data_IF_893346459677
#
_entry.id   IF_893346459677
#
_cell.length_a   1.000
_cell.length_b   1.000
_cell.length_c   1.000
_cell.angle_alpha   90.00
_cell.angle_beta   90.00
_cell.angle_gamma   90.00
#
_symmetry.space_group_name_H-M   'P 1'
#
loop_
_entity.id
_entity.type
_entity.pdbx_description
1 polymer ?
#
# COMPACT_ATOMS: atom_id res chain seq x y z
N UNK A 1 24.45 -37.53 -0.50
CA UNK A 1 22.94 -36.49 -1.12
C UNK A 1 23.09 -35.79 0.29
N UNK A 2 23.37 -34.71 0.07
CA UNK A 2 23.22 -33.36 1.25
C UNK A 2 22.01 -33.52 1.75
N UNK A 3 21.17 -33.39 2.70
CA UNK A 3 20.30 -32.54 3.34
C UNK A 3 19.73 -31.52 2.95
N UNK A 4 18.29 -31.05 2.41
CA UNK A 4 17.86 -29.81 2.85
C UNK A 4 18.14 -29.32 4.53
N UNK A 5 18.80 -28.20 4.30
CA UNK A 5 19.03 -27.59 5.89
C UNK A 5 17.59 -26.76 5.59
N UNK A 6 16.92 -27.27 6.58
CA UNK A 6 15.36 -26.27 6.46
C UNK A 6 15.99 -24.77 7.20
N UNK A 7 16.05 -23.74 6.69
CA UNK A 7 16.38 -22.65 7.06
C UNK A 7 15.05 -22.20 7.59
N UNK A 8 14.61 -22.40 8.77
CA UNK A 8 13.39 -21.87 8.99
C UNK A 8 13.11 -20.61 8.85
N UNK A 9 12.30 -20.23 7.72
CA UNK A 9 12.24 -18.84 7.10
C UNK A 9 10.81 -18.23 8.55
N UNK A 10 11.43 -17.54 9.72
CA UNK A 10 10.45 -16.84 10.25
C UNK A 10 9.69 -15.55 9.79
N UNK A 11 9.17 -15.59 8.98
CA UNK A 11 8.08 -14.70 8.79
C UNK A 11 7.49 -13.61 9.84
N UNK A 12 8.07 -12.77 10.13
CA UNK A 12 7.58 -11.94 10.49
C UNK A 12 6.26 -11.21 10.45
N UNK A 13 4.81 -12.02 10.19
CA UNK A 13 3.79 -11.50 9.82
C UNK A 13 3.32 -9.98 10.53
N UNK A 14 3.64 -8.80 9.78
CA UNK A 14 3.36 -7.75 10.74
C UNK A 14 1.87 -7.21 9.64
N UNK A 15 1.45 -6.43 10.14
CA UNK A 15 0.26 -4.99 9.59
C UNK A 15 1.35 -4.04 9.15
N UNK A 16 1.41 -3.81 8.13
CA UNK A 16 1.76 -2.58 7.39
C UNK A 16 1.66 -1.11 7.73
N UNK A 17 0.15 -1.31 8.67
CA UNK A 17 0.16 0.18 9.08
C UNK A 17 0.84 -0.10 10.64
N UNK A 18 1.25 -0.96 11.04
CA UNK A 18 1.75 -0.55 12.12
C UNK A 18 3.75 -0.83 11.83
N UNK A 19 3.65 -1.12 10.86
CA UNK A 19 5.41 -0.64 10.78
C UNK A 19 5.77 0.14 10.12
N UNK A 20 6.94 0.82 11.17
CA UNK A 20 7.54 2.15 11.42
C UNK A 20 8.41 2.03 9.80
N UNK A 21 8.46 3.25 8.79
CA UNK A 21 8.94 3.01 7.61
C UNK A 21 9.22 4.74 7.21
N UNK A 22 10.48 5.09 6.80
CA UNK A 22 11.02 6.38 6.07
C UNK A 22 9.48 6.47 5.51
N UNK A 23 9.21 7.78 5.20
CA UNK A 23 8.26 8.40 4.40
C UNK A 23 9.07 9.42 3.84
N UNK A 24 8.65 9.40 1.95
CA UNK A 24 8.87 10.27 0.97
C UNK A 24 7.17 10.87 0.71
N UNK A 25 7.32 12.22 0.50
CA UNK A 25 6.17 12.89 0.11
C UNK A 25 6.36 13.71 -1.26
N UNK A 26 5.41 13.18 -1.94
CA UNK A 26 5.98 14.05 -3.27
C UNK A 26 4.36 15.30 -3.73
N UNK A 27 4.64 16.13 -3.59
CA UNK A 27 4.08 17.00 -3.68
C UNK A 27 4.29 18.20 -4.75
N UNK A 28 3.00 18.71 -5.37
CA UNK A 28 3.44 19.70 -6.75
C UNK A 28 3.05 20.93 -6.39
N UNK A 29 3.71 21.80 -6.61
CA UNK A 29 3.62 23.43 -6.58
C UNK A 29 3.55 23.97 -7.63
N UNK A 30 1.78 25.05 -7.71
CA UNK A 30 1.75 25.35 -9.03
C UNK A 30 1.29 24.33 -10.25
N UNK A 31 0.59 25.17 -11.26
CA UNK A 31 0.02 24.66 -12.24
C UNK A 31 1.00 24.03 -13.67
N UNK A 32 2.04 25.16 -13.75
CA UNK A 32 3.51 24.96 -15.04
C UNK A 32 3.76 23.86 -15.21
N UNK A 33 4.35 22.87 -13.93
CA UNK A 33 5.15 21.74 -14.05
C UNK A 33 4.59 20.86 -15.06
N UNK A 34 5.02 20.33 -16.03
CA UNK A 34 4.70 20.18 -17.29
C UNK A 34 4.43 18.24 -17.00
N UNK A 35 5.74 17.52 -16.43
CA UNK A 35 5.63 16.27 -16.58
C UNK A 35 4.89 16.23 -14.88
N UNK A 36 4.30 14.56 -15.21
CA UNK A 36 3.48 13.80 -14.24
C UNK A 36 4.09 13.68 -12.98
N UNK A 37 3.60 13.90 -11.85
CA UNK A 37 3.89 13.70 -10.85
C UNK A 37 4.09 12.23 -10.27
N UNK A 38 2.18 11.68 -10.54
CA UNK A 38 2.33 10.69 -10.56
C UNK A 38 3.04 9.15 -11.40
N UNK A 39 3.55 9.81 -12.54
CA UNK A 39 4.14 8.75 -13.64
C UNK A 39 5.32 9.51 -12.90
N UNK A 40 6.35 9.64 -12.26
CA UNK A 40 7.48 10.24 -12.03
C UNK A 40 7.72 8.98 -10.72
N UNK A 41 6.63 8.93 -10.19
CA UNK A 41 6.71 8.25 -8.86
C UNK A 41 6.24 6.64 -9.31
N UNK A 42 5.86 6.53 -10.65
CA UNK A 42 5.77 5.17 -10.70
C UNK A 42 6.70 4.43 -11.41
N UNK A 43 7.31 5.51 -11.89
CA UNK A 43 8.80 4.70 -12.88
C UNK A 43 9.74 4.62 -11.56
N UNK A 44 9.64 5.30 -10.72
CA UNK A 44 10.53 5.11 -9.37
C UNK A 44 9.83 3.85 -8.81
N UNK A 45 8.89 3.68 -8.57
CA UNK A 45 8.31 2.41 -7.86
C UNK A 45 8.48 1.33 -8.59
N UNK A 46 7.78 1.04 -10.18
CA UNK A 46 7.38 -0.13 -10.46
C UNK A 46 8.50 0.28 -11.69
N UNK A 47 9.84 -0.69 -12.00
CA UNK A 47 10.18 -0.72 -14.09
C UNK A 47 9.29 -1.31 -14.47
N UNK A 48 8.30 0.06 -14.72
CA UNK A 48 6.83 0.49 -15.76
C UNK A 48 6.14 -1.71 -15.84
N UNK A 49 6.25 -2.01 -14.82
CA UNK A 49 5.22 -3.22 -14.38
C UNK A 49 4.03 -2.97 -14.27
N UNK A 50 3.72 -2.00 -13.46
CA UNK A 50 1.95 -1.61 -13.03
C UNK A 50 2.22 -0.29 -12.19
N UNK A 51 1.30 0.62 -12.59
CA UNK A 51 0.89 2.25 -12.16
C UNK A 51 0.45 1.61 -10.40
N UNK A 52 1.33 2.23 -9.84
CA UNK A 52 1.29 2.40 -8.28
C UNK A 52 0.65 3.29 -7.51
N UNK A 53 0.37 4.57 -8.38
CA UNK A 53 -0.29 5.61 -8.04
C UNK A 53 -1.40 5.54 -9.26
N UNK A 54 -2.41 6.54 -9.30
CA UNK A 54 -3.63 7.16 -10.12
C UNK A 54 -2.93 8.18 -11.03
N UNK A 55 -3.18 8.31 -12.07
CA UNK A 55 -2.43 9.59 -12.95
C UNK A 55 -3.65 9.79 -13.94
N UNK A 56 -3.24 11.06 -14.95
CA UNK A 56 -4.48 11.51 -15.86
C UNK A 56 -4.03 10.13 -17.12
N UNK A 57 -3.12 9.19 -17.13
CA UNK A 57 -3.80 8.55 -18.35
C UNK A 57 -4.20 7.05 -17.73
N UNK A 58 -4.50 6.72 -16.88
CA UNK A 58 -5.15 5.82 -16.38
C UNK A 58 -6.37 5.21 -17.00
N UNK A 59 -7.01 4.28 -17.12
CA UNK A 59 -8.00 3.87 -17.75
C UNK A 59 -9.09 4.81 -16.46
N UNK A 60 -10.29 5.17 -17.13
CA UNK A 60 -11.52 5.95 -16.27
C UNK A 60 -10.82 6.94 -16.20
N UNK A 61 -9.47 7.88 -15.99
CA UNK A 61 -9.08 8.87 -15.61
C UNK A 61 -10.13 10.19 -16.33
N UNK A 62 -10.51 11.03 -15.44
CA UNK A 62 -11.38 12.52 -15.71
C UNK A 62 -10.23 13.44 -15.98
N UNK A 63 -10.30 14.38 -17.05
CA UNK A 63 -9.40 15.93 -16.82
C UNK A 63 -9.76 16.42 -15.84
N UNK A 64 -10.83 16.49 -15.16
CA UNK A 64 -11.17 17.11 -14.48
C UNK A 64 -10.55 17.03 -12.42
N UNK A 65 -10.20 15.86 -12.10
CA UNK A 65 -9.56 15.66 -11.19
C UNK A 65 -10.47 15.78 -9.65
N UNK A 66 -11.99 15.73 -10.11
CA UNK A 66 -13.00 15.85 -9.31
C UNK A 66 -12.74 15.72 -7.52
N UNK A 67 -12.57 14.12 -7.86
CA UNK A 67 -12.48 13.45 -6.74
C UNK A 67 -10.97 13.51 -6.00
N UNK A 68 -10.36 13.32 -6.71
CA UNK A 68 -8.71 13.12 -6.06
C UNK A 68 -8.24 14.32 -5.69
N UNK A 69 -8.30 15.57 -5.86
CA UNK A 69 -7.57 16.71 -6.19
C UNK A 69 -7.65 17.26 -4.30
N UNK A 70 -6.33 17.19 -3.74
CA UNK A 70 -6.55 17.26 -2.53
C UNK A 70 -6.65 16.03 -1.40
N UNK A 71 -6.52 14.71 -2.30
CA UNK A 71 -5.78 12.92 -1.90
C UNK A 71 -4.73 13.03 -1.67
N UNK A 72 -4.36 12.62 -0.53
CA UNK A 72 -3.48 12.31 0.16
C UNK A 72 -3.25 10.60 -0.06
N UNK A 73 -2.48 9.84 -1.28
CA UNK A 73 -2.35 8.29 -1.57
C UNK A 73 -1.28 7.99 -1.28
N UNK A 74 -1.27 6.90 -0.84
CA UNK A 74 -0.15 6.36 -0.16
C UNK A 74 -0.14 4.81 -0.40
N UNK A 75 1.41 4.43 -0.63
CA UNK A 75 1.54 3.17 -1.17
C UNK A 75 2.99 2.74 -0.65
N UNK A 76 3.08 1.69 -0.28
CA UNK A 76 4.51 0.67 -0.11
C UNK A 76 5.49 0.39 -1.06
N UNK A 77 6.53 0.80 -0.65
CA UNK A 77 7.47 -0.14 -1.72
C UNK A 77 8.17 -1.53 -0.30
N UNK A 78 8.08 -2.37 -0.70
CA UNK A 78 8.83 -3.55 0.40
C UNK A 78 9.56 -3.99 -1.05
N UNK A 79 11.14 -4.17 -0.46
CA UNK A 79 12.54 -4.99 -1.37
C UNK A 79 11.88 -6.02 -1.53
N UNK A 80 12.23 -6.94 -2.45
CA UNK A 80 12.00 -8.48 -2.96
C UNK A 80 13.25 -9.27 -2.01
N UNK A 81 14.19 -7.98 -1.77
CA UNK A 81 15.61 -9.08 -1.53
C UNK A 81 16.75 -9.42 -2.54
N UNK A 82 16.72 -8.66 -3.95
CA UNK A 82 17.06 -9.07 -4.71
C UNK A 82 18.01 -8.03 -5.20
N UNK A 83 19.52 -8.16 -5.43
CA UNK A 83 20.27 -6.74 -5.74
C UNK A 83 19.64 -5.78 -6.51
N UNK A 84 18.90 -6.22 -7.47
CA UNK A 84 17.67 -5.26 -7.88
C UNK A 84 17.04 -4.51 -7.94
N UNK A 85 16.68 -4.29 -6.53
CA UNK A 85 15.79 -3.72 -5.89
C UNK A 85 16.42 -2.04 -5.53
N UNK A 86 15.73 -1.11 -6.28
CA UNK A 86 15.77 -0.14 -6.09
C UNK A 86 16.22 0.71 -4.74
N UNK A 87 15.44 0.32 -3.36
CA UNK A 87 15.73 0.66 -2.33
C UNK A 87 16.07 -1.02 -0.96
N UNK A 88 16.88 -0.59 -0.40
CA UNK A 88 17.39 -1.94 0.71
C UNK A 88 15.86 -2.30 1.29
N UNK A 89 15.47 -1.40 2.28
CA UNK A 89 14.33 -1.33 3.23
C UNK A 89 12.65 -0.84 2.55
N UNK A 90 12.00 -1.07 3.37
CA UNK A 90 10.62 -0.99 3.20
C UNK A 90 10.42 0.93 3.69
N UNK A 91 9.71 1.24 2.30
CA UNK A 91 9.37 2.81 2.31
C UNK A 91 7.91 3.37 2.09
N UNK A 92 7.37 4.13 2.86
CA UNK A 92 6.17 4.28 2.52
C UNK A 92 6.20 5.66 1.73
N UNK A 93 5.81 6.05 0.36
CA UNK A 93 5.37 7.14 -0.73
C UNK A 93 3.98 7.94 -0.53
N UNK A 94 4.12 8.95 -0.36
CA UNK A 94 2.81 9.83 -0.02
C UNK A 94 2.90 10.44 -1.78
N UNK A 95 1.32 10.62 -2.26
CA UNK A 95 0.98 11.64 -3.43
C UNK A 95 0.19 12.50 -2.61
N UNK A 96 0.51 13.62 -2.72
CA UNK A 96 -0.78 14.69 -2.59
C UNK A 96 -1.28 15.04 -3.82
N UNK A 97 -2.32 14.49 -4.18
CA UNK A 97 -2.73 15.21 -5.87
C UNK A 97 -3.42 16.38 -5.87
N UNK A 98 -2.95 17.38 -6.82
CA UNK A 98 -3.33 18.63 -7.03
C UNK A 98 -2.54 19.46 -6.61
N UNK A 99 -2.81 20.99 -6.72
CA UNK A 99 -1.55 21.77 -6.08
C UNK A 99 -1.65 21.95 -4.71
N UNK A 100 -0.35 21.95 -3.90
CA UNK A 100 -0.08 21.78 -2.68
C UNK A 100 -0.60 23.34 -1.67
N UNK A 101 -0.38 24.08 -2.77
CA UNK A 101 -1.10 25.37 -2.09
C UNK A 101 -2.29 25.80 -1.63
N UNK A 102 -3.39 24.61 -2.64
CA UNK A 102 -5.15 24.94 -2.35
C UNK A 102 -5.02 24.00 -1.37
N UNK A 103 -4.22 23.12 -1.15
CA UNK A 103 -4.72 21.93 0.01
C UNK A 103 -3.91 22.28 1.41
N UNK A 104 -3.37 23.47 2.13
CA UNK A 104 -2.79 23.62 3.31
C UNK A 104 -2.90 22.86 4.26
N UNK A 105 -3.68 22.11 4.70
CA UNK A 105 -4.42 21.34 5.91
C UNK A 105 -3.32 20.15 5.61
N UNK A 106 -3.37 19.78 4.08
CA UNK A 106 -2.69 18.45 3.83
C UNK A 106 -1.01 18.62 4.00
N UNK A 107 -0.94 19.99 3.62
CA UNK A 107 1.02 20.16 3.26
C UNK A 107 1.11 20.40 4.80
N UNK A 108 0.26 21.05 5.73
CA UNK A 108 0.74 20.76 6.65
C UNK A 108 0.83 19.47 7.49
N UNK A 109 0.38 18.87 7.47
CA UNK A 109 0.39 17.36 7.71
C UNK A 109 1.52 16.28 6.83
N UNK A 110 1.60 16.60 5.97
CA UNK A 110 3.02 16.10 5.05
C UNK A 110 4.07 16.76 5.60
N UNK A 111 4.05 17.40 6.00
CA UNK A 111 5.35 18.73 6.97
C UNK A 111 5.72 17.72 7.76
N UNK A 112 5.18 17.16 8.52
CA UNK A 112 5.25 16.91 9.46
C UNK A 112 5.37 15.40 9.44
N UNK A 113 4.70 15.07 9.01
CA UNK A 113 5.27 12.96 8.75
C UNK A 113 6.21 12.84 8.27
N UNK A 114 6.11 13.61 7.05
CA UNK A 114 7.54 13.02 6.07
C UNK A 114 8.77 13.01 6.72
N UNK A 115 9.65 11.98 6.40
CA UNK A 115 11.31 11.87 6.48
C UNK A 115 11.80 12.77 5.32
N UNK A 116 11.11 12.53 4.02
CA UNK A 116 11.97 13.62 2.67
C UNK A 116 10.65 14.17 1.95
N UNK A 117 10.95 15.27 1.73
CA UNK A 117 10.04 15.75 0.75
C UNK A 117 9.97 16.30 -0.45
N UNK A 118 9.79 15.57 -1.62
CA UNK A 118 9.73 16.43 -2.73
C UNK A 118 8.85 16.67 -3.34
N UNK A 119 9.56 17.78 -4.41
CA UNK A 119 8.54 19.14 -4.43
C UNK A 119 8.65 19.48 -6.01
N UNK A 120 7.50 19.35 -6.98
CA UNK A 120 7.57 19.50 -8.17
C UNK A 120 7.01 20.77 -8.28
N UNK A 121 7.87 21.96 -9.03
CA UNK A 121 7.32 23.13 -9.30
C UNK A 121 8.17 23.81 -10.74
N UNK A 122 7.93 24.49 -11.65
CA UNK A 122 8.52 25.13 -12.61
C UNK A 122 9.19 26.28 -12.19
N UNK A 123 10.04 26.20 -12.41
CA UNK A 123 10.92 27.23 -12.64
C UNK A 123 10.51 29.06 -13.28
N UNK A 124 9.73 28.77 -13.57
CA UNK A 124 9.11 30.42 -14.68
C UNK A 124 7.88 30.62 -13.72
N UNK A 125 7.75 29.74 -13.02
CA UNK A 125 6.60 30.11 -11.34
C UNK A 125 7.25 31.27 -11.09
N UNK A 126 6.59 32.75 -11.31
CA UNK A 126 6.64 33.86 -10.80
C UNK A 126 5.32 34.03 -9.41
N UNK A 127 4.82 33.31 -9.30
CA UNK A 127 3.71 33.52 -8.40
C UNK A 127 4.17 33.73 -7.22
N UNK A 128 4.01 35.01 -6.47
CA UNK A 128 4.65 34.89 -5.32
C UNK A 128 4.11 33.90 -3.99
N UNK A 129 2.93 33.45 -3.96
CA UNK A 129 2.35 32.45 -3.12
C UNK A 129 3.19 31.41 -3.53
N UNK A 130 2.99 30.77 -4.51
CA UNK A 130 4.05 29.26 -4.69
C UNK A 130 5.12 29.60 -4.52
N UNK A 131 6.17 30.85 -4.00
CA UNK A 131 7.40 31.15 -4.05
C UNK A 131 7.83 30.89 -2.30
N UNK A 132 6.38 31.52 -1.83
CA UNK A 132 6.36 31.51 -0.51
C UNK A 132 5.95 30.10 0.39
N UNK A 133 5.20 29.14 -0.71
CA UNK A 133 4.99 28.01 -0.10
C UNK A 133 6.81 27.26 -0.08
N UNK A 134 7.06 27.46 -1.14
CA UNK A 134 8.70 26.29 -1.42
C UNK A 134 9.50 27.04 -0.77
N UNK A 135 9.61 28.14 -0.17
CA UNK A 135 10.76 29.26 0.69
C UNK A 135 10.55 28.58 1.61
N UNK A 136 9.02 28.37 2.19
CA UNK A 136 8.77 27.98 3.99
C UNK A 136 9.02 26.47 3.85
N UNK A 137 9.08 26.01 3.04
CA UNK A 137 9.39 24.14 2.87
C UNK A 137 11.12 24.21 2.61
N UNK A 138 11.61 25.12 2.01
CA UNK A 138 13.23 25.25 2.15
C UNK A 138 13.66 26.25 3.43
N UNK A 139 12.75 26.49 4.74
CA UNK A 139 13.70 26.91 5.46
C UNK A 139 12.86 25.47 6.75
N UNK A 140 12.46 24.62 6.34
CA UNK A 140 11.87 23.46 7.34
C UNK A 140 13.42 22.84 7.83
N UNK A 141 13.27 22.05 8.51
CA UNK A 141 14.17 21.29 9.22
C UNK A 141 14.33 19.32 8.18
N UNK A 142 13.11 19.58 7.50
CA UNK A 142 12.81 18.78 7.33
C UNK A 142 13.57 18.51 5.31
N UNK A 143 14.71 17.24 5.09
CA UNK A 143 15.28 16.52 3.97
C UNK A 143 13.91 17.06 2.36
N UNK A 144 14.69 17.83 1.73
CA UNK A 144 14.22 18.33 0.28
C UNK A 144 14.92 18.33 -0.95
N UNK A 145 13.91 17.55 -2.03
CA UNK A 145 14.02 17.74 -3.43
C UNK A 145 13.43 18.36 -3.89
N UNK A 146 13.97 19.41 -5.06
CA UNK A 146 12.95 20.32 -6.18
C UNK A 146 13.15 19.89 -7.02
N UNK A 147 12.04 19.28 -7.82
CA UNK A 147 12.28 18.62 -9.01
C UNK A 147 12.12 19.70 -10.23
N UNK A 148 12.18 20.64 -11.49
CA UNK A 148 12.47 21.54 -11.50
C UNK A 148 12.56 21.48 -13.21
N UNK A 149 11.42 21.90 -13.78
CA UNK A 149 11.45 21.35 -15.72
C UNK A 149 12.45 22.01 -16.56
N UNK A 150 12.33 23.18 -16.48
CA UNK A 150 13.33 23.66 -17.17
C UNK A 150 14.95 24.07 -16.81
N UNK A 151 15.29 23.37 -16.16
CA UNK A 151 16.74 24.02 -15.79
C UNK A 151 17.87 22.17 -16.40
N UNK A 152 18.54 22.96 -16.85
CA UNK A 152 19.49 22.20 -17.47
C UNK A 152 20.87 21.38 -16.06
N UNK A 153 21.31 20.21 -16.41
CA UNK A 153 22.06 19.72 -15.96
C UNK A 153 23.41 20.94 -15.14
N UNK A 154 22.65 21.24 -14.42
CA UNK A 154 23.60 22.18 -13.25
C UNK A 154 23.89 21.85 -11.68
N UNK A 155 25.12 21.71 -11.32
CA UNK A 155 25.37 21.26 -9.98
C UNK A 155 25.15 22.16 -8.98
N UNK A 156 23.87 22.56 -8.64
CA UNK A 156 22.94 23.68 -8.38
C UNK A 156 23.21 23.46 -6.18
N UNK A 157 23.87 24.34 -5.85
CA UNK A 157 23.97 24.44 -4.41
C UNK A 157 23.67 23.70 -3.71
N UNK A 158 23.93 22.25 -3.70
CA UNK A 158 23.66 20.96 -2.65
C UNK A 158 24.09 21.20 -1.75
N UNK A 159 22.84 21.52 -0.70
CA UNK A 159 23.04 21.26 0.64
C UNK A 159 23.07 19.74 1.12
N UNK A 160 23.78 19.62 2.88
CA UNK A 160 23.76 18.26 3.53
C UNK A 160 22.20 17.51 3.06
N UNK A 161 21.27 18.78 3.16
CA UNK A 161 19.71 18.25 2.93
C UNK A 161 18.95 18.50 1.99
N UNK A 162 19.48 19.23 1.08
CA UNK A 162 18.64 19.92 0.46
C UNK A 162 19.36 19.77 -1.29
N UNK A 163 18.60 19.61 -2.24
CA UNK A 163 18.88 19.33 -4.06
C UNK A 163 18.00 20.05 -4.30
N UNK A 164 18.66 20.90 -5.95
CA UNK A 164 17.82 20.67 -6.79
C UNK A 164 18.13 20.11 -8.14
N UNK A 165 16.97 19.05 -8.26
CA UNK A 165 17.26 18.45 -9.93
C UNK A 165 16.94 19.03 -10.75
N UNK A 166 17.06 19.16 -11.87
CA UNK A 166 16.56 19.86 -13.51
C UNK A 166 15.85 18.35 -14.03
N UNK A 167 14.96 18.27 -14.52
CA UNK A 167 14.36 17.33 -15.63
C UNK A 167 14.82 17.80 -16.93
N UNK A 168 14.89 18.93 -17.84
CA UNK A 168 15.66 19.04 -19.31
C UNK A 168 16.54 18.40 -19.54
N UNK A 169 16.28 17.76 -20.91
CA UNK A 169 17.44 16.75 -21.93
C UNK A 169 17.71 15.87 -20.79
N UNK A 170 16.61 15.40 -19.84
CA UNK A 170 16.97 13.65 -19.27
C UNK A 170 16.12 12.96 -19.64
N UNK A 171 16.43 11.90 -19.50
CA UNK A 171 15.63 10.18 -20.26
C UNK A 171 15.39 9.93 -18.49
N UNK A 172 14.41 8.70 -18.45
CA UNK A 172 13.57 8.79 -17.22
C UNK A 172 14.80 7.61 -16.73
N UNK A 173 15.48 7.22 -17.04
CA UNK A 173 16.57 6.10 -16.40
C UNK A 173 16.92 7.02 -15.55
N UNK A 174 17.82 8.45 -16.19
CA UNK A 174 18.69 8.94 -15.30
C UNK A 174 18.38 9.45 -14.56
N UNK A 175 17.10 9.77 -14.56
CA UNK A 175 16.21 10.90 -13.62
C UNK A 175 15.51 10.04 -12.41
N UNK A 176 15.26 8.73 -12.80
CA UNK A 176 15.45 7.91 -11.78
C UNK A 176 15.88 7.38 -11.18
N UNK A 177 17.25 6.91 -11.76
CA UNK A 177 18.65 6.82 -11.12
C UNK A 177 19.03 8.16 -10.04
N UNK A 178 18.87 8.90 -10.70
CA UNK A 178 19.34 9.94 -9.67
C UNK A 178 18.59 10.64 -8.50
N UNK A 179 17.12 10.34 -8.79
CA UNK A 179 16.42 10.77 -7.60
C UNK A 179 16.63 9.38 -6.82
N UNK A 180 16.55 7.92 -7.16
CA UNK A 180 16.74 6.92 -6.30
C UNK A 180 17.87 6.69 -5.38
N UNK A 181 19.36 7.46 -5.95
CA UNK A 181 20.35 8.05 -5.05
C UNK A 181 20.50 8.80 -4.08
N UNK A 182 19.53 9.91 -4.69
CA UNK A 182 19.25 10.99 -3.87
C UNK A 182 18.57 11.22 -2.28
N UNK A 183 17.18 9.92 -2.97
CA UNK A 183 16.49 9.50 -1.79
C UNK A 183 17.25 8.77 -0.71
N UNK A 184 17.86 7.68 -1.05
CA UNK A 184 18.67 6.83 -0.33
C UNK A 184 19.62 8.02 0.63
N UNK A 185 20.23 8.56 -0.20
CA UNK A 185 21.42 9.67 0.98
C UNK A 185 20.47 10.48 1.74
N UNK A 186 19.48 10.86 1.51
CA UNK A 186 18.54 11.37 2.36
C UNK A 186 18.12 10.96 3.51
N UNK A 187 17.58 9.66 3.40
CA UNK A 187 16.98 8.39 4.49
C UNK A 187 17.95 8.40 5.19
N UNK A 188 19.58 7.86 4.59
CA UNK A 188 20.30 7.62 5.60
C UNK A 188 20.48 8.52 6.48
N UNK A 189 20.44 9.81 5.80
CA UNK A 189 20.59 11.00 6.83
C UNK A 189 19.75 11.14 7.92
N UNK A 190 18.46 10.85 7.44
CA UNK A 190 17.23 10.99 8.20
C UNK A 190 17.12 9.63 8.72
N UNK A 191 16.86 9.47 10.31
CA UNK A 191 16.15 8.29 10.97
C UNK A 191 15.20 8.80 11.71
N UNK A 192 14.13 9.44 10.74
CA UNK A 192 12.83 9.62 11.39
C UNK A 192 12.00 8.60 10.29
N UNK A 193 11.35 7.26 11.00
CA UNK A 193 10.74 6.44 10.42
C UNK A 193 9.27 6.25 11.13
N UNK A 194 8.26 6.64 10.41
CA UNK A 194 6.85 6.52 11.23
C UNK A 194 5.96 5.47 10.71
N UNK A 195 5.14 5.09 11.47
CA UNK A 195 4.07 4.25 11.24
C UNK A 195 2.81 4.74 10.96
N UNK A 196 1.87 4.31 10.12
CA UNK A 196 0.33 4.84 10.23
C UNK A 196 -0.56 5.23 11.20
N UNK A 197 -0.75 4.43 11.76
CA UNK A 197 -1.07 4.73 13.30
C UNK A 197 -0.66 5.69 13.93
N UNK A 198 1.46 6.23 13.87
CA UNK A 198 1.62 7.71 13.86
C UNK A 198 1.22 8.89 13.58
N UNK A 199 1.14 8.40 11.96
CA UNK A 199 0.14 9.28 11.12
C UNK A 199 -1.11 9.48 11.51
N UNK A 200 -2.06 8.45 11.89
CA UNK A 200 -3.00 8.24 12.47
C UNK A 200 -3.43 9.47 13.59
N UNK A 201 -2.46 9.96 14.83
CA UNK A 201 -2.06 10.46 15.84
C UNK A 201 -1.75 11.64 15.78
N UNK A 202 -1.04 12.44 14.44
CA UNK A 202 -0.64 13.56 14.27
C UNK A 202 -1.83 14.02 12.85
N UNK A 203 -2.47 13.52 12.05
CA UNK A 203 -4.11 13.39 11.64
C UNK A 203 -4.50 14.16 12.44
N UNK A 204 -5.39 13.28 13.83
CA UNK A 204 -6.08 13.95 14.98
C UNK A 204 -5.87 15.29 15.27
N UNK A 205 -4.43 15.53 15.20
CA UNK A 205 -4.24 16.73 16.09
C UNK A 205 -3.86 17.95 15.09
N UNK A 206 -3.96 17.62 13.79
CA UNK A 206 -4.06 18.42 12.81
C UNK A 206 -5.80 18.51 12.36
N UNK A 207 -6.89 17.88 13.28
CA UNK A 207 -8.36 17.96 12.92
C UNK A 207 -9.01 17.18 12.11
N UNK A 208 -8.34 16.37 11.02
CA UNK A 208 -8.88 15.50 10.33
C UNK A 208 -9.42 14.48 11.00
N UNK A 209 -10.53 13.87 10.42
CA UNK A 209 -11.25 12.73 10.83
C UNK A 209 -11.12 11.22 10.74
N UNK A 210 -11.05 10.82 11.26
CA UNK A 210 -10.29 9.50 11.57
C UNK A 210 -11.25 8.33 11.73
N UNK A 211 -11.81 7.53 11.08
CA UNK A 211 -12.65 6.80 10.60
C UNK A 211 -12.56 5.62 11.94
N UNK A 212 -11.49 5.28 11.84
CA UNK A 212 -11.13 4.31 13.47
C UNK A 212 -11.79 4.92 14.74
N UNK A 213 -11.42 6.20 14.40
CA UNK A 213 -12.66 6.95 15.56
C UNK A 213 -14.01 6.43 15.89
N UNK A 214 -14.61 6.51 15.00
CA UNK A 214 -16.11 6.32 15.01
C UNK A 214 -16.58 4.95 15.73
N UNK A 215 -17.92 5.53 16.37
CA UNK A 215 -18.56 4.21 17.00
C UNK A 215 -18.48 2.31 16.26
N UNK A 216 -18.77 2.58 15.27
CA UNK A 216 -19.56 1.64 14.35
C UNK A 216 -17.67 0.97 14.22
N UNK A 217 -16.60 1.90 13.46
CA UNK A 217 -15.46 1.28 13.46
C UNK A 217 -14.75 0.60 14.71
N UNK A 218 -15.17 1.11 15.57
CA UNK A 218 -14.65 1.28 17.55
C UNK A 218 -15.50 -0.39 17.86
N UNK A 219 -16.45 -0.61 17.48
CA UNK A 219 -17.55 -1.81 17.82
C UNK A 219 -17.33 -2.85 16.73
N UNK A 220 -16.96 -2.67 15.41
CA UNK A 220 -16.58 -3.90 14.77
C UNK A 220 -15.27 -4.27 15.15
N UNK A 221 -14.37 -3.12 15.36
CA UNK A 221 -13.09 -3.66 15.56
C UNK A 221 -12.62 -4.74 16.66
N UNK A 222 -13.56 -4.34 17.58
CA UNK A 222 -13.43 -5.00 19.34
C UNK A 222 -14.13 -6.23 18.66
N UNK A 223 -15.22 -6.40 17.97
CA UNK A 223 -15.75 -7.76 17.88
C UNK A 223 -14.53 -8.74 16.84
N UNK A 224 -14.00 -8.19 15.80
CA UNK A 224 -13.15 -8.80 15.75
C UNK A 224 -12.02 -9.18 16.40
N UNK A 225 -11.68 -8.36 16.76
CA UNK A 225 -10.19 -8.52 17.86
C UNK A 225 -10.73 -9.98 18.93
N UNK A 226 -11.68 -9.48 19.69
CA UNK A 226 -13.00 -11.17 20.31
C UNK A 226 -12.21 -12.46 19.48
N UNK A 227 -12.81 -11.96 18.11
CA UNK A 227 -13.47 -13.62 17.57
C UNK A 227 -11.79 -13.75 17.26
N UNK A 228 -10.23 -12.80 16.79
CA UNK A 228 -8.66 -13.32 16.58
C UNK A 228 -8.42 -13.80 18.27
N UNK A 229 -8.88 -13.37 19.29
CA UNK A 229 -8.56 -14.08 20.59
C UNK A 229 -8.99 -15.61 20.45
N UNK A 230 -9.83 -15.75 20.23
CA UNK A 230 -10.43 -17.01 20.43
C UNK A 230 -10.28 -18.01 19.14
N UNK A 231 -10.07 -17.65 17.66
CA UNK A 231 -8.67 -18.06 16.99
C UNK A 231 -7.50 -18.71 17.31
N UNK A 232 -6.96 -17.65 18.32
CA UNK A 232 -5.59 -17.63 18.49
C UNK A 232 -5.22 -18.62 19.73
N UNK A 233 -6.21 -18.84 20.29
CA UNK A 233 -6.48 -19.89 21.98
C UNK A 233 -6.81 -21.76 21.24
N UNK A 234 -7.40 -21.62 20.06
CA UNK A 234 -7.22 -22.31 19.60
C UNK A 234 -6.48 -23.15 18.96
N UNK A 235 -6.18 -24.59 18.80
CA UNK A 235 -5.22 -25.17 18.36
C UNK A 235 -6.06 -25.78 16.74
N UNK A 236 -5.20 -24.87 15.78
CA UNK A 236 -5.41 -25.08 14.59
C UNK A 236 -5.95 -26.44 13.95
N UNK A 237 -4.93 -27.31 14.04
CA UNK A 237 -6.08 -28.69 14.04
C UNK A 237 -7.57 -29.15 14.54
N UNK A 238 -7.64 -28.54 15.65
CA UNK A 238 -9.18 -28.73 16.32
C UNK A 238 -10.10 -27.59 15.96
N UNK A 239 -9.82 -26.67 15.30
CA UNK A 239 -10.20 -25.70 14.90
C UNK A 239 -11.67 -25.85 14.79
N UNK A 240 -11.28 -26.04 13.42
CA UNK A 240 -12.70 -26.83 12.44
C UNK A 240 -13.84 -27.49 13.13
N UNK A 241 -13.40 -28.56 13.73
CA UNK A 241 -13.82 -29.23 14.75
C UNK A 241 -14.98 -28.45 16.15
N UNK A 242 -14.46 -27.66 16.29
CA UNK A 242 -14.69 -26.88 17.55
C UNK A 242 -15.67 -25.98 16.98
N UNK A 243 -15.40 -24.77 16.00
CA UNK A 243 -15.83 -23.48 15.87
C UNK A 243 -16.29 -23.60 14.63
N UNK A 244 -16.23 -24.76 13.34
CA UNK A 244 -16.79 -24.99 12.31
C UNK A 244 -17.44 -26.49 12.00
N UNK A 245 -18.24 -26.89 13.20
CA UNK A 245 -18.58 -28.64 13.45
C UNK A 245 -19.07 -29.01 11.62
N UNK A 246 -20.18 -28.30 11.38
CA UNK A 246 -20.31 -28.68 10.20
C UNK A 246 -19.54 -28.67 9.11
N UNK A 247 -18.35 -28.22 9.26
CA UNK A 247 -16.99 -27.92 8.11
C UNK A 247 -16.54 -29.31 8.14
N UNK A 248 -16.30 -29.78 9.43
CA UNK A 248 -15.17 -31.00 9.33
C UNK A 248 -15.88 -32.13 8.84
N UNK A 249 -16.11 -33.39 9.66
CA UNK A 249 -16.12 -34.98 9.43
C UNK A 249 -17.61 -35.23 8.48
N UNK A 250 -18.71 -34.01 9.21
CA UNK A 250 -19.76 -33.96 8.85
C UNK A 250 -19.95 -33.28 6.96
N UNK A 251 -19.42 -32.57 7.09
CA UNK A 251 -19.21 -32.01 5.54
C UNK A 251 -18.38 -33.03 4.39
N UNK A 252 -17.19 -33.31 4.71
CA UNK A 252 -16.67 -34.83 4.03
C UNK A 252 -17.15 -35.74 3.95
N UNK A 253 -17.86 -36.07 4.81
CA UNK A 253 -19.00 -37.44 4.94
C UNK A 253 -20.09 -37.04 3.84
N UNK A 254 -21.01 -36.04 3.63
CA UNK A 254 -21.59 -35.40 3.05
C UNK A 254 -21.02 -34.82 1.57
N UNK A 255 -20.13 -34.71 1.62
CA UNK A 255 -19.51 -34.30 0.17
C UNK A 255 -19.15 -35.94 -0.99
N UNK A 256 -18.60 -36.57 -0.29
CA UNK A 256 -18.63 -38.16 -0.20
C UNK A 256 -19.81 -38.62 -1.21
N UNK A 257 -20.81 -38.63 0.14
CA UNK A 257 -22.00 -38.99 0.02
C UNK A 257 -23.00 -38.88 -1.68
N UNK A 258 -22.51 -37.19 -1.66
CA UNK A 258 -23.83 -36.37 -2.63
C UNK A 258 -22.85 -36.71 -4.57
N UNK A 259 -21.11 -36.96 -4.45
CA UNK A 259 -20.28 -37.46 -5.44
C UNK A 259 -20.62 -38.68 -5.70
N UNK A 260 -21.05 -40.03 -5.02
CA UNK A 260 -21.29 -41.25 -5.35
C UNK A 260 -22.82 -40.91 -5.56
N UNK A 261 -23.90 -39.78 -5.20
CA UNK A 261 -25.16 -39.93 -5.79
C UNK A 261 -25.05 -39.25 -7.66
N UNK A 262 -23.88 -38.66 -7.54
CA UNK A 262 -24.17 -38.17 -9.00
C UNK A 262 -22.97 -38.74 -10.07
N UNK A 263 -21.42 -39.72 -9.15
CA UNK A 263 -20.96 -40.22 -10.25
C UNK A 263 -21.27 -41.20 -11.05
N UNK A 264 -22.09 -42.29 -10.40
CA UNK A 264 -22.71 -43.64 -11.10
C UNK A 264 -21.61 -44.54 -10.68
N UNK A 265 -20.42 -44.28 -10.69
CA UNK A 265 -19.15 -45.49 -10.32
C UNK A 265 -19.54 -46.46 -9.88
N UNK A 266 -20.22 -46.45 -8.58
CA UNK A 266 -20.36 -47.29 -7.56
C UNK A 266 -21.91 -47.98 -7.31
N UNK A 267 -22.53 -47.91 -8.72
CA UNK A 267 -24.09 -48.32 -8.99
C UNK A 267 -23.81 -49.84 -9.37
N UNK A 268 -23.16 -50.30 -9.61
CA UNK A 268 -22.50 -51.54 -10.07
C UNK A 268 -23.99 -52.49 -10.68
N UNK A 269 -24.51 -53.04 -10.89
CA UNK A 269 -25.67 -53.89 -11.55
C UNK A 269 -27.24 -53.11 -11.14
N UNK A 270 -27.59 -52.25 -10.29
CA UNK A 270 -28.73 -51.83 -9.85
C UNK A 270 -29.02 -50.70 -10.74
N UNK A 271 -30.39 -50.18 -11.40
CA UNK A 271 -31.21 -48.99 -11.97
C UNK A 271 -30.47 -47.56 -11.44
N UNK A 272 -30.64 -46.41 -12.00
CA UNK A 272 -30.27 -45.40 -11.36
C UNK A 272 -31.18 -44.84 -10.48
N UNK A 273 -32.22 -45.30 -10.44
CA UNK A 273 -33.34 -44.98 -9.26
C UNK A 273 -32.83 -45.71 -8.04
N UNK A 274 -32.83 -47.57 -8.46
CA UNK A 274 -32.49 -47.82 -6.96
C UNK A 274 -31.00 -47.41 -6.31
N UNK A 275 -30.05 -46.92 -7.42
CA UNK A 275 -28.73 -46.16 -6.29
C UNK A 275 -29.05 -45.30 -5.72
N UNK A 276 -29.63 -43.51 -6.80
CA UNK A 276 -30.20 -42.74 -6.01
C UNK A 276 -31.09 -43.31 -4.69
N UNK A 277 -32.23 -43.88 -4.86
CA UNK A 277 -33.05 -44.22 -3.82
C UNK A 277 -32.43 -44.65 -2.17
N UNK A 278 -31.49 -45.80 -2.68
CA UNK A 278 -30.39 -46.10 -1.62
C UNK A 278 -29.70 -45.06 -1.28
N UNK A 279 -28.91 -44.35 -1.49
CA UNK A 279 -28.33 -43.33 -0.96
C UNK A 279 -29.10 -42.44 -0.03
N UNK A 280 -30.13 -41.67 -0.60
CA UNK A 280 -31.52 -40.95 0.07
C UNK A 280 -31.81 -41.76 0.97
N UNK A 281 -31.79 -42.82 1.50
CA UNK A 281 -32.23 -43.75 2.50
C UNK A 281 -31.18 -43.88 3.26
N UNK A 282 -29.90 -43.85 2.99
CA UNK A 282 -28.98 -43.78 3.75
C UNK A 282 -28.73 -42.23 4.56
N UNK A 283 -28.57 -41.70 3.71
CA UNK A 283 -28.81 -40.27 4.48
C UNK A 283 -29.61 -39.41 5.24
N UNK A 284 -30.90 -39.71 5.15
CA UNK A 284 -31.82 -39.90 6.07
C UNK A 284 -31.25 -40.61 7.29
N UNK A 285 -30.94 -42.19 7.59
CA UNK A 285 -30.49 -42.58 8.55
C UNK A 285 -29.22 -41.61 9.15
N UNK A 286 -28.17 -41.12 8.53
CA UNK A 286 -27.32 -40.23 9.03
C UNK A 286 -27.57 -38.90 9.71
N UNK A 287 -29.01 -38.29 9.45
CA UNK A 287 -28.97 -36.97 9.29
C UNK A 287 -28.68 -35.94 8.63
N UNK A 288 -28.13 -36.72 7.83
CA UNK A 288 -27.52 -35.63 6.15
C UNK A 288 -28.07 -35.48 5.66
N UNK A 289 -29.50 -34.22 6.01
CA UNK A 289 -30.41 -33.77 4.93
C UNK A 289 -29.89 -32.98 4.81
N UNK A 290 -30.32 -32.15 3.56
CA UNK A 290 -30.35 -31.35 2.74
C UNK A 290 -30.71 -29.84 3.44
#
# INVERSE_FOLDING_TARGET
KKSPKEEKTNYNNQQMCRVSTPIVSFIRVGDGFSASKSQIMNCLLSKRKHDAFFHRHCRESSKDCLLMEGVVEVCWFCPGGEDEDRFDNCLTFINLHGDAKKHKKQLTFLQEVSSLIVVLMSISDDNKENQKVVRDLWQSSKPLICLLDDKERTMANNSVQRVKIGLRNRNEAELTQELTTTIRRFLELSGAALSLEDCAQIARKQGFLIDEDQRDCKEAKEKAEVLMALLRETKISQMKEKLLPLQGELWHRWCKKDKEFYHLREKGNQSIEQHKSKIERKNKLYGINR
#
